data_IF_683379600883
#
_entry.id   IF_683379600883
#
_cell.length_a   1.000
_cell.length_b   1.000
_cell.length_c   1.000
_cell.angle_alpha   90.00
_cell.angle_beta   90.00
_cell.angle_gamma   90.00
#
_symmetry.space_group_name_H-M   'P 1'
#
loop_
_entity.id
_entity.type
_entity.pdbx_description
1 polymer ?
#
# COMPACT_ATOMS: atom_id res chain seq x y z
N UNK A 1 16.60 10.24 10.72
CA UNK A 1 17.09 10.00 12.46
C UNK A 1 16.16 10.07 13.21
N UNK A 2 15.72 9.60 14.11
CA UNK A 2 14.71 9.25 15.35
C UNK A 2 15.74 9.04 16.49
N UNK A 3 15.31 10.00 17.27
CA UNK A 3 16.24 9.68 18.80
C UNK A 3 15.09 9.59 19.93
N UNK A 4 15.42 8.27 20.54
CA UNK A 4 14.59 8.02 21.15
C UNK A 4 15.22 8.75 22.75
N UNK A 5 14.16 8.65 23.87
CA UNK A 5 14.82 9.11 25.34
C UNK A 5 16.23 9.06 25.94
N UNK A 6 16.10 7.75 25.79
CA UNK A 6 17.32 6.58 26.27
C UNK A 6 18.71 6.75 24.89
N UNK A 7 18.38 7.46 24.09
CA UNK A 7 19.58 7.52 22.89
C UNK A 7 20.85 8.44 24.10
N UNK A 8 21.68 7.55 23.62
CA UNK A 8 23.25 8.24 23.62
C UNK A 8 23.55 9.81 23.25
N UNK A 9 23.10 10.40 23.43
CA UNK A 9 23.48 11.98 22.38
C UNK A 9 24.83 12.12 21.94
N UNK A 10 25.92 11.36 22.79
CA UNK A 10 27.51 12.07 22.90
C UNK A 10 27.86 10.77 21.71
N UNK A 11 27.42 9.30 21.32
CA UNK A 11 27.35 8.83 20.45
C UNK A 11 26.52 9.42 18.61
N UNK A 12 25.56 9.17 19.07
CA UNK A 12 24.69 10.53 18.13
C UNK A 12 25.35 11.47 17.41
N UNK A 13 25.81 13.02 18.09
CA UNK A 13 27.20 13.72 18.01
C UNK A 13 28.23 13.44 17.25
N UNK A 14 28.67 12.33 17.72
CA UNK A 14 30.01 11.81 16.98
C UNK A 14 29.64 10.99 15.88
N UNK A 15 28.74 10.45 15.59
CA UNK A 15 28.14 9.95 14.40
C UNK A 15 27.79 11.16 13.36
N UNK A 16 27.12 11.92 13.55
CA UNK A 16 26.67 13.42 12.98
C UNK A 16 27.88 13.85 12.37
N UNK A 17 28.87 14.50 13.25
CA UNK A 17 30.45 14.75 12.80
C UNK A 17 31.30 13.73 11.56
N UNK A 18 31.18 12.51 11.73
CA UNK A 18 31.25 11.50 10.88
C UNK A 18 30.71 11.85 9.00
N UNK A 19 29.47 11.48 9.60
CA UNK A 19 28.65 11.54 7.97
C UNK A 19 28.29 12.63 7.72
N UNK A 20 29.11 13.75 8.38
CA UNK A 20 28.62 15.39 7.57
C UNK A 20 26.67 15.74 7.21
N UNK A 21 26.57 16.86 7.23
CA UNK A 21 24.73 16.99 7.31
C UNK A 21 24.55 16.91 5.92
N UNK A 22 25.46 15.93 4.99
CA UNK A 22 24.33 16.24 3.52
C UNK A 22 23.68 14.77 3.26
N UNK A 23 23.46 14.17 4.16
CA UNK A 23 22.86 12.66 4.33
C UNK A 23 21.47 12.49 5.19
N UNK A 24 21.56 13.70 6.09
CA UNK A 24 20.10 13.39 7.16
C UNK A 24 19.41 14.49 6.59
N UNK A 25 18.39 14.00 6.02
CA UNK A 25 17.26 15.37 5.49
C UNK A 25 16.40 16.04 7.11
N UNK A 26 16.01 14.84 7.87
CA UNK A 26 15.22 15.31 8.73
C UNK A 26 15.84 14.74 10.72
N UNK A 27 16.04 15.30 11.37
CA UNK A 27 15.94 14.65 12.87
C UNK A 27 14.72 14.97 13.64
N UNK A 28 13.99 13.62 14.05
CA UNK A 28 12.98 13.75 15.08
C UNK A 28 13.66 13.12 16.42
N UNK A 29 12.96 14.09 17.24
CA UNK A 29 13.35 14.07 18.93
C UNK A 29 12.89 13.80 19.49
N UNK A 30 12.63 12.88 20.90
CA UNK A 30 11.51 13.14 21.86
C UNK A 30 11.99 14.06 22.83
N UNK A 31 10.72 14.58 23.19
CA UNK A 31 10.57 15.77 23.83
C UNK A 31 11.57 15.94 24.77
N UNK A 32 11.35 15.08 25.70
CA UNK A 32 12.19 14.79 26.79
C UNK A 32 14.08 14.81 26.87
N UNK A 33 14.39 14.75 25.94
CA UNK A 33 15.73 14.89 25.05
C UNK A 33 16.09 16.41 24.55
N UNK A 34 15.08 16.98 24.08
CA UNK A 34 15.42 18.39 22.87
C UNK A 34 15.73 19.20 23.87
N UNK A 35 15.78 19.98 24.59
CA UNK A 35 16.80 20.60 25.41
C UNK A 35 18.56 20.36 25.43
N UNK A 36 18.51 19.04 25.78
CA UNK A 36 19.94 18.40 25.97
C UNK A 36 20.92 18.48 24.11
N UNK A 37 19.96 18.18 23.31
CA UNK A 37 20.69 17.44 22.03
C UNK A 37 20.63 19.28 21.44
N UNK A 38 19.64 19.74 21.71
CA UNK A 38 19.53 21.27 21.10
C UNK A 38 21.66 21.91 21.19
N UNK A 39 21.58 21.82 23.29
CA UNK A 39 22.49 22.38 23.63
C UNK A 39 23.77 21.87 22.61
N UNK A 40 24.34 20.74 22.75
CA UNK A 40 24.56 19.61 21.85
C UNK A 40 25.70 20.38 20.61
N UNK A 41 24.52 19.90 20.04
CA UNK A 41 24.24 20.91 18.18
C UNK A 41 24.69 22.27 18.22
N UNK A 42 24.27 22.90 19.28
CA UNK A 42 24.86 24.49 19.36
C UNK A 42 26.44 24.08 19.66
N UNK A 43 27.50 23.46 20.43
CA UNK A 43 28.36 23.20 20.59
C UNK A 43 29.45 22.69 19.48
N UNK A 44 28.66 22.03 18.72
CA UNK A 44 29.48 20.92 17.64
C UNK A 44 29.32 21.64 15.93
N UNK A 45 27.79 22.25 15.92
CA UNK A 45 27.69 22.51 14.64
C UNK A 45 27.28 24.18 14.52
N UNK A 46 26.39 24.34 13.36
CA UNK A 46 25.66 25.77 13.49
C UNK A 46 24.33 25.34 12.81
N UNK A 47 23.36 26.22 13.98
CA UNK A 47 21.87 25.85 14.08
C UNK A 47 21.27 25.96 12.15
N UNK A 48 21.73 26.32 11.48
CA UNK A 48 21.02 26.07 10.19
C UNK A 48 21.17 24.64 9.25
N UNK A 49 22.43 23.71 10.02
CA UNK A 49 22.14 22.67 9.07
C UNK A 49 21.45 21.33 9.20
N UNK A 50 20.69 21.44 9.98
CA UNK A 50 19.66 20.13 10.39
C UNK A 50 18.27 20.81 10.27
N UNK A 51 16.96 19.88 9.80
CA UNK A 51 15.78 20.25 9.91
C UNK A 51 15.59 18.97 11.57
N UNK A 52 14.79 19.89 12.35
CA UNK A 52 14.53 19.16 13.29
C UNK A 52 13.26 19.41 13.92
N UNK A 53 12.88 18.00 14.50
CA UNK A 53 10.99 17.43 14.56
C UNK A 53 11.47 17.38 15.86
N UNK A 54 9.96 17.32 16.39
CA UNK A 54 9.80 17.01 18.10
C UNK A 54 8.32 15.77 18.07
N UNK A 55 8.52 14.96 18.33
CA UNK A 55 7.42 14.08 18.67
C UNK A 55 7.27 13.66 20.37
N UNK A 56 6.55 13.55 20.69
CA UNK A 56 5.92 13.19 22.26
C UNK A 56 5.43 11.77 22.25
N UNK A 57 4.72 11.10 20.67
CA UNK A 57 4.27 9.70 20.53
C UNK A 57 4.94 9.04 19.01
N UNK A 58 5.29 7.95 19.54
CA UNK A 58 5.38 7.06 18.24
C UNK A 58 4.32 7.40 17.12
N UNK A 59 3.19 7.50 17.38
CA UNK A 59 1.81 7.81 16.58
C UNK A 59 2.36 8.96 15.30
N UNK A 60 2.84 9.95 15.79
CA UNK A 60 3.81 10.90 14.72
C UNK A 60 4.62 10.51 13.84
N UNK A 61 5.16 9.73 13.99
CA UNK A 61 6.16 9.48 13.09
C UNK A 61 5.57 8.30 12.43
N UNK A 62 4.44 7.87 12.17
CA UNK A 62 3.70 7.05 11.25
C UNK A 62 3.44 7.50 10.18
N UNK A 63 3.52 8.76 9.74
CA UNK A 63 2.98 9.17 8.35
C UNK A 63 3.85 9.40 7.70
N UNK A 64 4.35 8.54 6.71
CA UNK A 64 4.68 9.27 5.22
C UNK A 64 4.12 8.55 3.79
N UNK A 65 3.53 9.51 3.18
CA UNK A 65 3.23 9.44 1.59
C UNK A 65 4.31 9.42 0.71
N UNK A 66 5.53 9.35 0.83
CA UNK A 66 6.37 9.72 -0.30
C UNK A 66 6.88 8.35 -1.13
N UNK A 67 6.93 8.49 -2.30
CA UNK A 67 6.98 6.92 -3.52
C UNK A 67 8.69 6.98 -3.51
N UNK A 68 9.80 7.28 -2.55
CA UNK A 68 10.83 7.56 -2.45
C UNK A 68 10.78 6.55 -1.57
N UNK A 69 12.63 5.63 -2.27
CA UNK A 69 13.03 5.02 -0.50
C UNK A 69 13.34 5.82 0.38
N UNK A 70 12.40 5.37 1.82
CA UNK A 70 12.81 5.79 2.94
C UNK A 70 13.66 5.08 3.76
N UNK A 71 14.71 6.06 4.12
CA UNK A 71 15.82 5.58 5.06
C UNK A 71 15.81 5.78 6.74
N UNK A 72 15.55 5.23 7.42
CA UNK A 72 15.69 6.03 9.08
C UNK A 72 16.20 5.29 9.91
N UNK A 73 17.61 6.30 10.67
CA UNK A 73 17.50 5.68 11.52
C UNK A 73 17.12 5.91 12.61
N UNK A 74 16.92 5.21 13.65
CA UNK A 74 16.53 5.19 15.30
C UNK A 74 17.44 5.02 16.04
N UNK A 75 17.74 5.60 16.74
CA UNK A 75 18.71 5.65 18.00
C UNK A 75 18.46 5.37 19.06
N UNK A 76 18.42 4.50 20.32
CA UNK A 76 18.19 3.58 21.69
C UNK A 76 19.04 2.82 22.13
N UNK A 77 19.14 3.04 23.46
CA UNK A 77 20.37 1.98 24.13
C UNK A 77 19.06 0.99 24.28
N UNK A 78 17.71 1.33 24.66
CA UNK A 78 16.56 -0.06 24.70
C UNK A 78 16.60 -0.95 23.01
N UNK A 79 17.65 -1.75 23.06
CA UNK A 79 17.52 -2.50 21.39
C UNK A 79 16.10 -2.97 21.47
N UNK A 80 15.25 -3.62 22.09
CA UNK A 80 14.29 -3.50 22.47
C UNK A 80 12.93 -3.25 21.83
N UNK A 81 13.20 -1.61 22.47
CA UNK A 81 12.21 -0.67 22.16
C UNK A 81 12.32 -0.02 20.32
N UNK A 82 13.80 0.00 20.30
CA UNK A 82 13.77 -0.03 18.84
C UNK A 82 13.63 -0.79 18.16
N UNK A 83 13.86 -2.09 18.13
CA UNK A 83 13.15 -3.15 17.15
C UNK A 83 11.82 -2.83 17.53
N UNK A 84 11.04 -2.86 18.10
CA UNK A 84 9.57 -2.80 17.99
C UNK A 84 9.26 -1.60 17.23
N UNK A 85 9.96 -0.54 17.56
CA UNK A 85 9.23 0.54 16.62
C UNK A 85 9.58 0.35 15.42
N UNK A 86 11.26 -0.21 14.59
CA UNK A 86 11.03 -0.37 13.47
C UNK A 86 10.13 -1.17 12.75
N UNK A 87 9.90 -2.19 13.29
CA UNK A 87 8.88 -2.85 12.89
C UNK A 87 7.32 -2.64 12.62
N UNK A 88 7.12 -1.24 13.66
CA UNK A 88 6.01 -0.27 13.31
C UNK A 88 5.99 0.42 12.31
N UNK A 89 7.47 1.30 11.90
CA UNK A 89 7.19 2.17 10.90
C UNK A 89 7.36 1.67 9.88
N UNK A 90 6.06 2.48 8.79
CA UNK A 90 5.92 2.36 7.32
C UNK A 90 6.94 2.71 6.84
N UNK A 91 8.55 2.53 6.97
CA UNK A 91 9.81 2.55 6.29
C UNK A 91 10.08 1.69 5.61
N UNK A 92 11.14 1.70 4.43
CA UNK A 92 11.75 0.58 3.60
C UNK A 92 13.39 0.19 4.45
N UNK A 93 13.99 1.25 4.82
CA UNK A 93 15.30 0.69 5.19
C UNK A 93 15.13 1.46 7.21
N UNK A 94 15.49 0.35 7.62
CA UNK A 94 15.84 0.79 9.32
C UNK A 94 16.97 0.74 10.16
N UNK A 95 17.85 1.48 10.38
CA UNK A 95 19.11 1.16 11.00
C UNK A 95 18.76 1.64 12.03
N UNK A 96 19.55 0.77 13.58
CA UNK A 96 19.59 1.08 15.09
C UNK A 96 21.01 1.31 15.23
N UNK A 97 20.97 2.48 16.11
CA UNK A 97 22.07 2.99 16.46
C UNK A 97 23.60 2.99 15.43
N UNK A 98 22.80 3.10 13.91
CA UNK A 98 24.04 3.52 12.93
C UNK A 98 22.78 4.11 11.77
N UNK A 99 23.66 4.82 10.45
CA UNK A 99 23.07 5.20 9.91
C UNK A 99 23.74 5.17 8.16
N UNK A 100 22.85 4.47 6.93
CA UNK A 100 23.85 4.26 5.67
C UNK A 100 24.90 3.69 5.90
N UNK A 101 25.07 2.84 6.71
CA UNK A 101 26.57 2.19 6.84
C UNK A 101 25.65 0.77 6.42
N UNK A 102 26.30 0.35 5.14
CA UNK A 102 26.43 -0.52 3.79
C UNK A 102 26.84 -1.72 4.14
N UNK A 103 27.88 -2.05 5.28
CA UNK A 103 29.24 -3.33 5.83
C UNK A 103 29.84 -3.82 4.51
N UNK A 104 30.17 -2.81 3.74
CA UNK A 104 31.20 -3.29 2.59
C UNK A 104 30.32 -3.93 1.47
N UNK A 105 29.36 -3.60 1.18
CA UNK A 105 28.33 -4.58 0.16
C UNK A 105 27.36 -5.87 0.51
N UNK A 106 27.52 -6.30 2.08
CA UNK A 106 26.90 -7.45 2.62
C UNK A 106 25.28 -6.81 2.12
N UNK A 107 24.81 -5.49 2.20
CA UNK A 107 23.42 -4.82 2.21
C UNK A 107 23.07 -4.74 1.13
N UNK A 108 22.05 -5.38 0.14
CA UNK A 108 21.78 -5.39 -1.11
C UNK A 108 20.93 -3.81 -0.49
N UNK A 109 21.05 -2.86 -1.14
CA UNK A 109 19.85 -1.83 -1.32
C UNK A 109 18.64 -2.34 -2.38
N UNK A 110 17.50 -2.46 -1.98
CA UNK A 110 16.07 -2.75 -2.79
C UNK A 110 16.29 -2.43 -3.82
N UNK A 111 17.33 -1.99 -5.06
CA UNK A 111 17.06 -2.01 -6.05
C UNK A 111 16.34 -2.65 -7.11
N UNK A 112 15.44 -2.87 -6.49
CA UNK A 112 13.92 -2.75 -7.16
C UNK A 112 13.78 -1.94 -8.38
N UNK A 113 13.75 -1.73 -9.19
CA UNK A 113 13.31 -0.94 -10.06
C UNK A 113 12.25 -0.72 -9.33
N UNK A 114 12.14 0.68 -8.91
CA UNK A 114 10.54 1.21 -8.57
C UNK A 114 10.42 1.77 -9.68
N UNK A 115 10.09 0.68 -11.03
CA UNK A 115 9.34 0.68 -11.97
C UNK A 115 7.99 0.35 -11.31
N UNK A 116 6.87 1.14 -11.14
CA UNK A 116 5.23 1.01 -11.57
C UNK A 116 5.39 1.35 -9.81
N UNK A 117 5.38 2.85 -9.49
CA UNK A 117 3.93 3.44 -9.53
C UNK A 117 3.07 2.75 -9.60
N UNK A 118 3.07 2.12 -8.95
CA UNK A 118 1.37 1.67 -8.27
C UNK A 118 0.81 2.72 -7.40
N UNK A 119 -0.20 3.20 -7.11
CA UNK A 119 -0.63 4.12 -6.76
C UNK A 119 -0.24 4.72 -5.20
N UNK A 120 0.90 5.13 -5.07
CA UNK A 120 1.16 5.39 -3.75
C UNK A 120 1.42 7.00 -3.71
N UNK A 121 0.26 8.04 -3.95
CA UNK A 121 0.02 9.48 -3.42
C UNK A 121 1.79 9.92 -3.80
N UNK A 122 1.66 10.16 -5.22
CA UNK A 122 2.13 11.89 -6.14
C UNK A 122 1.51 12.35 -6.43
N UNK A 123 1.06 13.22 -5.39
CA UNK A 123 0.23 14.94 -5.58
C UNK A 123 -0.85 14.54 -6.41
N UNK A 124 -2.15 14.31 -6.58
CA UNK A 124 -3.26 14.44 -7.85
C UNK A 124 -3.25 15.98 -7.48
N UNK A 125 -2.18 16.78 -6.88
CA UNK A 125 -2.60 18.19 -6.44
C UNK A 125 -2.47 19.44 -7.24
N UNK A 126 -1.22 19.23 -8.16
CA UNK A 126 -0.47 20.02 -9.33
C UNK A 126 -0.37 19.90 -10.60
N UNK A 127 -0.95 19.10 -11.65
CA UNK A 127 -1.75 19.12 -12.46
C UNK A 127 -2.91 19.39 -13.16
N UNK A 128 -2.69 20.71 -13.93
CA UNK A 128 -4.08 21.05 -14.59
C UNK A 128 -4.27 19.83 -15.70
N UNK A 129 -4.97 18.99 -15.56
CA UNK A 129 -5.53 17.84 -16.35
C UNK A 129 -5.98 18.39 -17.80
N UNK A 130 -5.44 18.93 -18.40
CA UNK A 130 -6.09 19.75 -19.88
C UNK A 130 -7.11 19.16 -20.01
N UNK A 131 -8.13 19.42 -20.18
CA UNK A 131 -9.24 19.09 -20.61
C UNK A 131 -9.50 19.36 -21.88
N UNK A 132 -8.81 18.71 -22.79
CA UNK A 132 -8.95 18.92 -24.04
C UNK A 132 -9.55 17.62 -25.02
N UNK A 133 -10.65 17.52 -25.32
CA UNK A 133 -11.26 17.13 -26.57
C UNK A 133 -11.48 15.62 -26.02
N UNK A 134 -12.49 14.81 -26.01
CA UNK A 134 -13.16 13.80 -26.77
C UNK A 134 -14.71 13.51 -26.94
N UNK A 135 -15.49 13.39 -27.61
CA UNK A 135 -16.76 13.76 -27.77
C UNK A 135 -17.87 12.57 -26.84
N UNK A 136 -18.74 12.99 -25.89
CA UNK A 136 -19.74 12.95 -25.54
C UNK A 136 -20.78 12.12 -26.38
N UNK A 137 -20.95 10.83 -26.46
CA UNK A 137 -22.12 9.90 -26.85
C UNK A 137 -23.30 10.31 -25.92
N UNK A 138 -23.60 11.32 -25.93
CA UNK A 138 -25.12 11.24 -25.34
C UNK A 138 -25.92 10.65 -25.85
N UNK A 139 -26.36 9.09 -25.69
CA UNK A 139 -27.36 8.29 -25.80
C UNK A 139 -27.61 7.95 -24.63
N UNK A 140 -28.75 9.16 -24.28
CA UNK A 140 -29.76 8.94 -23.06
C UNK A 140 -31.02 7.83 -23.39
N UNK A 141 -30.83 6.83 -22.67
CA UNK A 141 -31.91 5.73 -23.00
C UNK A 141 -32.90 5.59 -21.76
N UNK A 142 -34.51 6.29 -22.26
CA UNK A 142 -35.12 6.41 -21.60
C UNK A 142 -35.49 5.09 -20.90
N UNK A 143 -35.58 4.62 -19.66
CA UNK A 143 -35.61 3.78 -19.00
C UNK A 143 -37.44 3.29 -19.13
N UNK A 144 -37.61 2.31 -19.79
CA UNK A 144 -39.32 2.00 -20.02
C UNK A 144 -39.68 1.14 -19.10
N UNK A 145 -40.91 0.62 -18.21
CA UNK A 145 -41.72 0.19 -16.97
C UNK A 145 -40.83 -1.17 -16.76
N UNK A 146 -40.34 -1.74 -17.28
CA UNK A 146 -39.68 -3.18 -16.59
C UNK A 146 -38.39 -2.66 -15.53
N UNK A 147 -38.45 -3.21 -14.35
CA UNK A 147 -37.85 -3.31 -13.15
C UNK A 147 -36.30 -4.15 -13.88
N UNK A 148 -35.69 -3.32 -14.48
CA UNK A 148 -34.39 -3.47 -14.63
C UNK A 148 -33.70 -3.27 -13.93
N UNK A 149 -32.59 -4.01 -13.64
CA UNK A 149 -31.45 -4.15 -12.38
C UNK A 149 -30.17 -2.91 -12.16
N UNK A 150 -30.09 -2.05 -11.94
CA UNK A 150 -29.40 -1.16 -11.92
C UNK A 150 -27.71 -1.80 -10.78
N UNK A 151 -27.12 -2.01 -11.19
CA UNK A 151 -25.79 -1.74 -10.57
C UNK A 151 -24.97 -0.56 -10.70
N UNK A 152 -24.51 -0.27 -9.11
CA UNK A 152 -23.87 1.42 -8.89
C UNK A 152 -22.10 1.43 -8.74
N UNK A 153 -21.55 2.01 -8.78
CA UNK A 153 -20.16 2.31 -7.96
C UNK A 153 -20.16 1.61 -6.80
N UNK A 154 -18.98 0.68 -5.70
CA UNK A 154 -19.23 0.70 -4.84
C UNK A 154 -18.06 0.81 -4.15
N UNK A 155 -17.77 2.13 -3.61
CA UNK A 155 -17.35 2.15 -1.84
C UNK A 155 -16.98 2.75 -0.79
N UNK A 156 -16.45 3.14 -0.21
CA UNK A 156 -16.32 3.72 1.00
C UNK A 156 -17.27 2.76 1.99
N UNK A 157 -17.44 1.41 1.23
CA UNK A 157 -18.70 0.32 1.80
C UNK A 157 -19.91 0.35 1.90
N UNK A 158 -19.95 1.59 0.42
CA UNK A 158 -21.64 1.46 -0.02
C UNK A 158 -21.51 1.66 -1.09
N UNK A 159 -23.38 1.71 -1.66
CA UNK A 159 -23.36 1.61 -3.42
C UNK A 159 -23.54 3.47 -3.45
N UNK A 160 -22.78 3.63 -4.21
CA UNK A 160 -22.91 5.70 -5.00
C UNK A 160 -23.52 5.11 -6.14
N UNK A 161 -24.22 6.06 -6.65
CA UNK A 161 -24.70 6.62 -8.09
C UNK A 161 -23.42 6.96 -8.49
N UNK A 162 -23.39 6.95 -9.90
CA UNK A 162 -22.41 7.59 -10.76
C UNK A 162 -22.31 8.89 -10.68
N UNK A 163 -21.64 9.98 -10.91
CA UNK A 163 -21.81 11.67 -10.03
C UNK A 163 -22.92 12.08 -11.28
N UNK A 164 -22.47 11.61 -12.83
CA UNK A 164 -23.27 12.14 -13.94
C UNK A 164 -24.90 10.89 -14.07
N UNK A 165 -25.02 11.00 -13.29
CA UNK A 165 -26.38 9.22 -13.14
C UNK A 165 -26.05 8.65 -14.38
N UNK A 166 -25.23 8.70 -15.64
CA UNK A 166 -24.70 8.38 -16.50
C UNK A 166 -24.98 6.65 -16.72
N UNK A 167 -25.41 5.68 -17.20
CA UNK A 167 -25.33 4.29 -17.00
C UNK A 167 -25.34 3.62 -18.54
N UNK A 168 -24.41 2.47 -18.65
CA UNK A 168 -24.52 1.58 -20.14
C UNK A 168 -25.81 0.48 -19.59
N UNK A 169 -26.45 -0.21 -21.04
CA UNK A 169 -27.13 -1.56 -21.12
C UNK A 169 -26.24 -2.83 -21.08
N UNK A 170 -26.33 -3.89 -20.65
CA UNK A 170 -25.58 -5.08 -20.77
C UNK A 170 -26.11 -6.18 -19.98
N UNK A 171 -26.46 -6.97 -21.17
CA UNK A 171 -27.08 -8.40 -20.76
C UNK A 171 -28.77 -8.29 -19.78
N UNK A 172 -29.75 -7.01 -20.65
CA UNK A 172 -30.77 -6.45 -19.84
C UNK A 172 -30.69 -6.07 -18.73
N UNK A 173 -29.51 -5.58 -18.27
CA UNK A 173 -28.93 -4.87 -16.75
C UNK A 173 -28.84 -3.34 -17.00
N UNK A 174 -28.41 -2.35 -16.15
CA UNK A 174 -27.89 -1.26 -16.42
C UNK A 174 -26.64 -1.14 -15.31
N UNK A 175 -25.51 -0.54 -15.67
CA UNK A 175 -24.19 -0.52 -15.13
C UNK A 175 -23.40 0.92 -14.96
N UNK A 176 -23.87 1.54 -13.99
CA UNK A 176 -22.80 2.94 -13.65
C UNK A 176 -22.08 2.90 -14.51
N UNK A 177 -22.08 3.92 -15.11
CA UNK A 177 -20.57 5.01 -16.26
C UNK A 177 -19.45 5.57 -15.37
N UNK A 178 -18.80 5.27 -15.18
CA UNK A 178 -17.85 6.11 -14.01
C UNK A 178 -17.22 7.00 -14.34
N UNK A 179 -17.35 8.34 -13.63
CA UNK A 179 -16.36 9.62 -14.51
C UNK A 179 -15.08 9.81 -13.54
N UNK A 180 -14.42 10.79 -14.02
CA UNK A 180 -13.38 10.93 -13.27
C UNK A 180 -13.25 11.75 -11.96
N UNK A 181 -14.22 11.93 -11.77
CA UNK A 181 -15.28 12.51 -10.42
C UNK A 181 -14.96 11.31 -9.50
N UNK A 182 -16.11 10.62 -9.93
CA UNK A 182 -16.21 8.87 -9.29
C UNK A 182 -14.87 8.20 -9.07
N UNK A 183 -13.86 8.49 -10.10
CA UNK A 183 -12.85 7.86 -9.74
C UNK A 183 -11.63 8.38 -8.84
N UNK A 184 -11.78 9.52 -8.22
CA UNK A 184 -11.03 10.34 -7.46
C UNK A 184 -11.24 9.83 -6.31
N UNK A 185 -12.86 9.78 -6.04
CA UNK A 185 -13.46 9.43 -5.14
C UNK A 185 -13.56 7.87 -4.51
N UNK A 186 -13.22 7.13 -5.19
CA UNK A 186 -13.56 5.92 -5.35
C UNK A 186 -11.37 5.66 -4.77
N UNK A 187 -10.86 6.48 -5.57
CA UNK A 187 -9.26 6.24 -4.68
C UNK A 187 -9.07 6.69 -3.83
N UNK A 188 -9.75 7.83 -3.52
CA UNK A 188 -9.41 8.08 -1.92
C UNK A 188 -10.03 7.31 -0.53
N UNK A 189 -11.17 6.43 -1.37
CA UNK A 189 -11.82 5.60 -0.01
C UNK A 189 -10.53 4.21 -0.27
N UNK A 190 -9.98 3.86 -1.62
CA UNK A 190 -8.63 2.73 -1.65
C UNK A 190 -7.76 3.26 -0.83
N UNK A 191 -7.16 4.51 -0.59
CA UNK A 191 -6.28 4.86 -0.06
C UNK A 191 -5.93 4.94 1.64
N UNK A 192 -7.67 5.41 2.23
CA UNK A 192 -8.31 5.18 3.51
C UNK A 192 -8.22 3.33 3.56
N UNK A 193 -8.73 2.83 3.12
CA UNK A 193 -8.59 1.65 3.25
C UNK A 193 -7.81 0.75 3.23
N UNK A 194 -6.57 1.01 2.32
CA UNK A 194 -5.24 0.60 2.17
C UNK A 194 -4.84 0.96 3.98
N UNK A 195 -4.68 2.12 4.71
CA UNK A 195 -3.83 2.72 5.78
C UNK A 195 -4.71 1.62 6.87
N UNK A 196 -5.74 1.46 7.00
CA UNK A 196 -6.40 0.84 8.26
C UNK A 196 -6.28 -1.06 7.84
N UNK A 197 -6.08 -1.13 6.99
CA UNK A 197 -5.74 -2.40 6.35
C UNK A 197 -4.55 -3.73 6.17
N UNK A 198 -3.33 -2.25 5.95
CA UNK A 198 -2.18 -2.86 6.12
C UNK A 198 -1.28 -3.00 7.25
N UNK A 199 -1.99 -2.03 8.33
CA UNK A 199 -1.29 -2.52 9.62
C UNK A 199 -2.18 -3.58 10.55
N UNK A 200 -3.21 -4.72 10.11
CA UNK A 200 -3.19 -5.62 10.79
C UNK A 200 -2.15 -6.81 10.28
N UNK A 201 -1.94 -7.69 10.80
CA UNK A 201 -1.22 -8.95 10.72
C UNK A 201 -2.26 -9.79 10.09
N UNK A 202 -0.99 -10.02 9.76
CA UNK A 202 -1.33 -11.58 8.35
C UNK A 202 -2.28 -12.44 8.96
N UNK A 203 -2.17 -13.00 10.09
CA UNK A 203 -3.27 -13.99 10.54
C UNK A 203 -4.50 -13.40 10.95
N UNK A 204 -4.62 -12.03 11.33
CA UNK A 204 -5.66 -11.84 11.57
C UNK A 204 -6.54 -11.46 10.23
N UNK A 205 -5.57 -11.07 8.50
CA UNK A 205 -6.19 -10.70 7.66
C UNK A 205 -6.69 -11.95 7.01
N UNK A 206 -5.78 -13.59 7.06
CA UNK A 206 -6.11 -14.77 6.79
C UNK A 206 -7.65 -15.18 7.76
N UNK A 207 -7.70 -14.69 8.94
CA UNK A 207 -8.94 -15.13 9.67
C UNK A 207 -10.16 -14.49 9.12
N UNK A 208 -9.99 -13.27 8.49
CA UNK A 208 -11.18 -12.25 7.85
C UNK A 208 -11.61 -13.00 6.54
N UNK A 209 -10.44 -13.53 5.48
CA UNK A 209 -10.39 -13.88 4.50
C UNK A 209 -10.84 -15.59 4.20
N UNK A 210 -10.40 -16.34 5.11
CA UNK A 210 -11.61 -17.62 5.47
C UNK A 210 -12.96 -17.40 5.71
N UNK A 211 -13.35 -16.92 6.53
CA UNK A 211 -14.97 -16.26 6.73
C UNK A 211 -15.66 -15.83 5.35
N UNK A 212 -14.96 -15.16 4.56
CA UNK A 212 -15.28 -14.15 3.29
C UNK A 212 -15.79 -15.21 2.60
N UNK A 213 -14.14 -16.41 2.13
CA UNK A 213 -14.83 -17.13 1.31
C UNK A 213 -15.60 -18.47 1.71
N UNK A 214 -15.67 -18.88 3.28
CA UNK A 214 -16.83 -19.74 3.51
C UNK A 214 -18.03 -19.18 3.34
N UNK A 215 -19.05 -17.49 2.81
CA UNK A 215 -19.87 -17.00 2.57
C UNK A 215 -19.72 -16.79 1.03
N UNK A 216 -18.81 -16.47 0.27
CA UNK A 216 -19.13 -16.11 -1.35
C UNK A 216 -19.57 -18.19 -1.54
N UNK A 217 -20.35 -17.71 -2.57
CA UNK A 217 -20.91 -18.96 -3.31
C UNK A 217 -20.28 -19.65 -4.20
N UNK A 218 -19.06 -19.99 -3.94
CA UNK A 218 -18.17 -20.01 -4.89
C UNK A 218 -18.02 -21.79 -5.30
N UNK A 219 -17.61 -22.38 -5.97
CA UNK A 219 -17.55 -23.82 -7.35
C UNK A 219 -16.09 -24.75 -5.39
N UNK A 220 -16.61 -25.48 -4.79
CA UNK A 220 -15.53 -26.29 -3.75
C UNK A 220 -13.97 -26.04 -4.49
N UNK A 221 -14.29 -26.31 -5.32
CA UNK A 221 -13.15 -26.27 -5.67
C UNK A 221 -11.56 -25.21 -6.05
N UNK A 222 -12.32 -24.36 -6.26
CA UNK A 222 -11.99 -22.95 -6.62
C UNK A 222 -11.78 -22.66 -4.77
N UNK A 223 -12.75 -22.19 -3.75
CA UNK A 223 -12.76 -22.47 -2.71
C UNK A 223 -11.54 -22.81 -2.00
N UNK A 224 -11.30 -24.25 -2.27
CA UNK A 224 -10.10 -25.05 -1.53
C UNK A 224 -8.65 -24.53 -2.04
N UNK A 225 -8.39 -24.05 -3.68
CA UNK A 225 -7.63 -23.78 -4.44
C UNK A 225 -7.48 -22.41 -3.77
N UNK A 226 -8.37 -21.44 -3.44
CA UNK A 226 -7.83 -20.03 -3.02
C UNK A 226 -7.56 -20.83 -1.15
N UNK A 227 -8.26 -21.23 -0.60
CA UNK A 227 -7.68 -21.52 0.95
C UNK A 227 -5.96 -22.00 1.14
N UNK A 228 -5.75 -23.38 0.15
CA UNK A 228 -4.26 -23.81 -0.17
C UNK A 228 -3.58 -22.18 -0.71
N UNK A 229 -3.72 -21.62 -1.50
CA UNK A 229 -3.21 -20.58 -1.93
C UNK A 229 -2.64 -19.34 -0.45
N UNK A 230 -3.69 -18.80 0.14
CA UNK A 230 -3.60 -18.19 1.10
C UNK A 230 -2.41 -18.87 2.43
N UNK A 231 -2.71 -19.93 2.39
CA UNK A 231 -1.91 -20.82 3.42
C UNK A 231 0.05 -21.00 2.62
N UNK A 232 -0.10 -21.01 1.80
CA UNK A 232 1.47 -21.46 0.53
C UNK A 232 2.09 -19.90 0.60
N UNK A 233 0.56 -18.85 0.98
CA UNK A 233 1.67 -17.04 1.11
C UNK A 233 1.95 -16.98 2.70
N UNK A 234 1.69 -17.39 3.72
CA UNK A 234 2.50 -17.91 4.56
C UNK A 234 4.19 -18.04 4.99
N UNK A 235 4.16 -18.91 4.08
CA UNK A 235 5.96 -19.35 3.81
C UNK A 235 6.35 -18.49 3.16
N UNK A 236 5.69 -17.22 2.89
CA UNK A 236 6.94 -16.09 1.53
C UNK A 236 6.76 -14.72 2.68
N UNK A 237 5.93 -14.95 4.05
CA UNK A 237 5.75 -13.44 5.19
C UNK A 237 6.82 -13.95 6.07
N UNK A 238 7.68 -15.27 5.94
CA UNK A 238 9.16 -15.55 7.04
C UNK A 238 9.75 -14.57 6.88
N UNK A 239 10.23 -13.94 7.94
CA UNK A 239 11.17 -12.86 7.91
C UNK A 239 12.36 -13.55 7.92
N UNK A 240 13.37 -13.33 6.97
CA UNK A 240 14.91 -13.73 6.95
C UNK A 240 15.57 -12.90 8.14
N UNK A 241 15.84 -13.67 8.99
CA UNK A 241 16.83 -13.37 10.24
C UNK A 241 18.19 -13.92 9.90
N UNK A 242 19.31 -13.01 9.30
CA UNK A 242 20.55 -12.95 9.29
C UNK A 242 21.48 -12.41 10.53
N UNK A 243 22.07 -13.20 11.34
CA UNK A 243 22.94 -12.42 12.00
C UNK A 243 24.58 -13.17 12.24
N UNK A 244 25.45 -11.73 12.16
CA UNK A 244 26.81 -12.87 11.89
C UNK A 244 26.87 -11.74 13.30
N UNK A 245 28.11 -12.02 13.58
CA UNK A 245 29.17 -11.38 14.83
C UNK A 245 29.08 -9.76 15.07
N UNK A 246 28.43 -9.09 13.82
CA UNK A 246 28.96 -7.97 14.03
C UNK A 246 27.52 -7.10 13.52
N UNK A 247 26.41 -8.14 12.72
CA UNK A 247 25.46 -7.31 12.39
C UNK A 247 24.03 -8.35 12.69
N UNK A 248 22.78 -7.73 12.70
CA UNK A 248 21.87 -8.44 12.75
C UNK A 248 20.77 -7.92 11.75
N UNK A 249 20.51 -8.32 10.58
CA UNK A 249 19.51 -8.16 9.52
C UNK A 249 18.07 -8.87 9.50
N UNK A 250 17.04 -7.97 9.81
CA UNK A 250 15.77 -8.68 9.69
C UNK A 250 15.31 -8.34 8.43
N UNK A 251 14.66 -9.17 7.85
CA UNK A 251 14.43 -8.79 6.36
C UNK A 251 12.80 -9.40 6.78
N UNK A 252 11.59 -8.00 6.77
CA UNK A 252 10.00 -8.73 6.64
C UNK A 252 9.45 -7.65 5.04
N UNK A 253 8.50 -8.16 4.84
CA UNK A 253 7.94 -7.65 3.46
C UNK A 253 6.17 -7.06 4.30
N UNK A 254 6.10 -5.83 3.24
CA UNK A 254 5.09 -4.39 3.74
C UNK A 254 3.84 -4.58 1.97
N UNK A 255 3.01 -4.28 2.15
CA UNK A 255 2.31 -4.05 1.03
C UNK A 255 2.28 -2.91 0.32
N UNK A 256 2.26 -2.78 -1.14
CA UNK A 256 2.35 -1.88 -2.17
C UNK A 256 1.65 -1.00 -2.00
N UNK A 257 0.40 -0.93 -1.37
CA UNK A 257 -0.70 0.14 -1.88
C UNK A 257 -2.02 0.13 -2.13
N UNK A 258 -2.66 0.47 -3.16
CA UNK A 258 -3.74 0.09 -3.70
C UNK A 258 -3.08 -0.58 -4.78
N UNK A 259 -4.01 -1.67 -5.23
CA UNK A 259 -4.11 -2.83 -6.52
C UNK A 259 -4.91 -2.33 -7.40
N UNK A 260 -4.94 -2.56 -8.43
CA UNK A 260 -6.18 -2.54 -9.85
C UNK A 260 -6.55 -3.78 -9.77
N UNK A 261 -7.69 -4.55 -10.21
CA UNK A 261 -7.86 -5.70 -10.38
C UNK A 261 -9.32 -5.39 -11.44
N UNK A 262 -8.73 -6.19 -12.67
CA UNK A 262 -9.93 -6.75 -13.60
C UNK A 262 -9.32 -8.22 -14.27
N UNK A 263 -10.10 -9.21 -14.59
CA UNK A 263 -9.64 -10.41 -15.05
C UNK A 263 -11.50 -10.66 -15.53
N UNK A 264 -11.14 -11.54 -16.73
CA UNK A 264 -12.63 -12.67 -17.06
C UNK A 264 -12.57 -13.88 -16.66
N UNK A 265 -11.67 -14.36 -16.09
CA UNK A 265 -11.66 -15.44 -15.88
C UNK A 265 -12.16 -15.58 -14.17
N UNK A 266 -13.43 -15.78 -13.67
CA UNK A 266 -13.68 -15.96 -12.14
C UNK A 266 -12.79 -16.68 -11.52
N UNK A 267 -12.07 -17.91 -12.05
CA UNK A 267 -10.59 -18.44 -10.68
C UNK A 267 -9.81 -17.56 -10.65
N UNK A 268 -9.25 -16.87 -12.41
CA UNK A 268 -7.75 -16.44 -11.93
C UNK A 268 -8.11 -14.42 -10.86
N UNK A 269 -9.08 -15.04 -11.32
CA UNK A 269 -10.10 -12.99 -10.87
C UNK A 269 -10.00 -13.26 -9.10
N UNK A 270 -10.80 -14.63 -8.43
CA UNK A 270 -10.90 -14.50 -7.08
C UNK A 270 -9.59 -15.23 -6.44
N UNK A 271 -8.60 -15.52 -6.82
CA UNK A 271 -7.08 -16.00 -7.07
C UNK A 271 -6.36 -14.03 -6.40
N UNK A 272 -6.11 -14.10 -7.57
CA UNK A 272 -6.05 -12.66 -7.64
C UNK A 272 -6.43 -11.51 -6.66
N UNK A 273 -7.90 -11.58 -6.47
CA UNK A 273 -8.29 -10.48 -5.44
C UNK A 273 -8.08 -11.29 -3.74
N UNK A 274 -8.03 -12.49 -3.63
CA UNK A 274 -7.27 -12.74 -2.35
C UNK A 274 -6.14 -12.50 -2.08
N UNK A 275 -4.91 -12.81 -2.89
CA UNK A 275 -3.83 -12.66 -2.87
C UNK A 275 -3.51 -11.06 -2.76
N UNK A 276 -4.19 -10.10 -3.58
CA UNK A 276 -4.31 -8.99 -3.09
C UNK A 276 -4.49 -8.30 -1.60
N UNK A 277 -5.50 -9.23 -1.30
CA UNK A 277 -5.73 -8.57 0.09
C UNK A 277 -5.26 -9.38 1.07
N UNK A 278 -4.81 -10.31 0.94
CA UNK A 278 -4.03 -11.25 1.86
C UNK A 278 -2.83 -10.68 2.08
N UNK A 279 -2.22 -9.98 1.05
CA UNK A 279 -0.53 -9.05 1.27
C UNK A 279 -1.44 -7.75 1.59
N UNK A 280 -2.07 -7.37 2.32
CA UNK A 280 -2.14 -6.20 2.91
C UNK A 280 -2.48 -5.08 2.20
N UNK A 281 -2.86 -5.39 1.24
CA UNK A 281 -3.09 -4.07 0.02
C UNK A 281 -4.87 -3.55 0.13
N UNK A 282 -5.44 -2.74 -0.22
CA UNK A 282 -6.63 -2.50 -0.67
C UNK A 282 -6.68 -2.51 -2.42
N UNK A 283 -7.96 -2.82 -2.79
CA UNK A 283 -7.80 -3.07 -4.42
C UNK A 283 -8.88 -1.82 -4.46
N UNK A 284 -9.24 -1.88 -6.41
CA UNK A 284 -10.13 -1.00 -6.78
C UNK A 284 -10.70 -1.96 -7.99
N UNK A 285 -11.97 -2.43 -8.51
CA UNK A 285 -11.93 -3.70 -8.88
C UNK A 285 -12.68 -2.91 -10.18
N UNK A 286 -12.17 -2.71 -11.36
CA UNK A 286 -12.92 -2.09 -12.78
C UNK A 286 -13.87 -3.60 -13.29
N UNK A 287 -14.65 -3.26 -14.25
CA UNK A 287 -15.64 -3.69 -14.58
C UNK A 287 -15.61 -3.01 -16.11
N UNK A 288 -16.21 -4.29 -17.00
CA UNK A 288 -16.50 -3.64 -18.59
C UNK A 288 -17.59 -4.76 -18.64
N UNK A 289 -17.94 -4.68 -20.24
CA UNK A 289 -18.81 -5.89 -20.71
C UNK A 289 -17.96 -7.31 -21.18
N UNK A 290 -16.73 -7.40 -20.84
CA UNK A 290 -15.73 -8.19 -21.43
C UNK A 290 -15.11 -8.83 -20.22
N UNK A 291 -15.06 -8.74 -18.94
CA UNK A 291 -14.77 -9.00 -17.33
C UNK A 291 -15.80 -9.88 -16.60
N UNK A 292 -14.90 -10.33 -15.58
CA UNK A 292 -15.83 -10.97 -14.34
C UNK A 292 -16.31 -10.01 -13.36
N UNK A 293 -17.25 -9.82 -13.42
CA UNK A 293 -18.21 -9.19 -12.26
C UNK A 293 -17.88 -9.34 -10.67
N UNK A 294 -17.73 -8.04 -9.79
CA UNK A 294 -17.51 -8.67 -8.54
C UNK A 294 -19.16 -8.53 -8.10
N UNK A 295 -20.18 -7.26 -8.63
CA UNK A 295 -21.42 -6.37 -8.18
C UNK A 295 -21.82 -7.14 -6.84
N UNK A 296 -22.09 -8.60 -7.27
CA UNK A 296 -23.14 -9.51 -6.46
C UNK A 296 -22.17 -10.13 -5.15
N UNK A 297 -20.90 -9.72 -5.03
CA UNK A 297 -20.46 -10.35 -3.91
C UNK A 297 -19.96 -8.62 -2.57
N UNK A 298 -19.87 -8.00 -3.62
CA UNK A 298 -19.36 -6.58 -2.84
C UNK A 298 -20.10 -6.35 -0.78
N UNK A 299 -20.98 -6.74 -1.10
CA UNK A 299 -22.02 -6.87 0.56
C UNK A 299 -21.07 -7.87 1.46
N UNK A 300 -21.32 -8.99 0.72
CA UNK A 300 -20.15 -10.07 1.41
C UNK A 300 -18.88 -9.84 2.26
N UNK A 301 -17.90 -8.68 1.27
CA UNK A 301 -17.00 -8.35 1.60
C UNK A 301 -16.71 -7.05 2.45
N UNK A 302 -18.20 -6.20 2.28
CA UNK A 302 -18.38 -5.10 3.06
C UNK A 302 -18.69 -5.58 4.80
N UNK A 303 -19.09 -6.61 4.77
CA UNK A 303 -19.24 -7.11 6.35
C UNK A 303 -17.89 -7.10 7.28
N UNK A 304 -16.97 -7.91 6.28
CA UNK A 304 -15.79 -8.25 6.85
C UNK A 304 -14.89 -6.91 6.66
N UNK A 305 -14.62 -6.82 5.71
CA UNK A 305 -13.66 -5.65 5.49
C UNK A 305 -13.94 -4.22 5.60
N UNK A 306 -13.10 -3.69 5.98
CA UNK A 306 -13.08 -2.17 6.68
C UNK A 306 -13.54 -1.29 4.98
N UNK A 307 -13.98 -0.30 5.35
CA UNK A 307 -14.52 0.71 4.43
C UNK A 307 -13.21 0.92 3.54
N UNK A 308 -13.54 0.62 2.14
CA UNK A 308 -12.30 1.14 1.27
C UNK A 308 -12.00 0.14 0.83
N UNK A 309 -11.29 -1.05 1.82
CA UNK A 309 -9.99 -1.97 1.11
C UNK A 309 -10.78 -2.49 0.09
N UNK A 310 -12.02 -2.79 -0.22
CA UNK A 310 -12.45 -3.45 -1.41
C UNK A 310 -13.13 -2.35 -2.30
N UNK A 311 -13.22 -1.74 -3.55
CA UNK A 311 -13.66 -0.76 -4.18
C UNK A 311 -13.95 -1.37 -5.18
N UNK A 312 -14.98 -0.51 -6.27
CA UNK A 312 -15.35 -1.29 -7.38
C UNK A 312 -16.14 0.45 -8.28
N UNK A 313 -15.50 -0.02 -9.77
CA UNK A 313 -15.96 0.72 -10.25
C UNK A 313 -16.11 -0.27 -12.01
N UNK A 314 -17.15 0.65 -12.63
CA UNK A 314 -18.16 0.04 -13.62
C UNK A 314 -18.22 1.21 -15.29
N UNK A 315 -17.40 0.83 -16.30
CA UNK A 315 -17.60 1.52 -17.17
C UNK A 315 -17.92 0.50 -18.60
N UNK A 316 -18.29 1.20 -19.43
CA UNK A 316 -19.05 0.51 -20.87
C UNK A 316 -17.09 0.39 -21.43
N UNK A 317 -16.77 1.38 -21.53
CA UNK A 317 -15.22 1.50 -22.10
C UNK A 317 -14.23 1.78 -20.57
N UNK A 318 -13.40 1.15 -20.22
CA UNK A 318 -12.28 1.54 -19.19
C UNK A 318 -11.29 2.33 -19.69
N UNK A 319 -10.63 2.27 -20.76
CA UNK A 319 -9.64 2.41 -21.00
C UNK A 319 -8.98 4.26 -20.65
N UNK A 320 -10.18 4.69 -20.23
CA UNK A 320 -9.68 6.24 -19.58
C UNK A 320 -9.38 5.60 -18.21
N UNK A 321 -10.26 4.78 -17.54
CA UNK A 321 -9.79 4.23 -15.75
C UNK A 321 -8.72 3.75 -15.78
N UNK A 322 -8.06 3.16 -16.85
CA UNK A 322 -6.99 1.82 -16.95
C UNK A 322 -5.97 3.25 -17.42
N UNK A 323 -5.73 3.93 -17.76
CA UNK A 323 -4.64 5.31 -18.34
C UNK A 323 -5.12 6.30 -16.65
N UNK A 324 -5.84 6.37 -16.24
CA UNK A 324 -5.97 7.36 -14.93
C UNK A 324 -5.42 6.25 -13.63
N UNK A 325 -6.06 5.10 -13.84
CA UNK A 325 -5.20 4.56 -11.98
C UNK A 325 -4.03 3.53 -12.22
N UNK A 326 -3.93 3.01 -13.27
CA UNK A 326 -2.63 2.22 -13.97
C UNK A 326 -1.42 3.16 -14.69
N UNK A 327 -1.85 4.37 -15.30
CA UNK A 327 -0.83 5.29 -15.77
C UNK A 327 -0.50 4.32 -17.16
N UNK A 328 -0.99 3.13 -17.71
CA UNK A 328 -0.96 2.60 -18.75
C UNK A 328 -2.25 1.83 -19.46
N UNK A 329 -2.53 1.18 -20.73
CA UNK A 329 -3.38 -0.12 -20.31
C UNK A 329 -3.17 -1.01 -19.72
N UNK A 330 -4.54 -1.55 -19.05
CA UNK A 330 -4.79 -2.95 -18.01
C UNK A 330 -3.56 -4.17 -18.32
N UNK A 331 -3.85 -4.15 -19.71
CA UNK A 331 -2.52 -5.53 -19.79
C UNK A 331 -1.02 -4.83 -19.73
N UNK A 332 -0.73 -4.13 -19.78
CA UNK A 332 0.97 -3.52 -19.48
C UNK A 332 0.78 -3.71 -18.26
N UNK A 333 -0.39 -2.99 -17.35
CA UNK A 333 -0.34 -3.14 -15.87
C UNK A 333 -0.41 -4.39 -15.02
N UNK A 334 -1.33 -5.07 -15.46
CA UNK A 334 -0.97 -6.47 -15.08
C UNK A 334 -0.02 -7.72 -15.40
N UNK A 335 0.85 -7.21 -16.35
CA UNK A 335 2.07 -8.13 -16.92
C UNK A 335 3.26 -7.67 -15.59
N UNK A 336 2.83 -6.80 -15.53
CA UNK A 336 4.10 -6.06 -14.33
C UNK A 336 4.25 -6.39 -13.04
N UNK A 337 2.78 -6.52 -12.80
CA UNK A 337 2.43 -7.12 -10.55
C UNK A 337 2.03 -8.83 -10.98
N UNK A 338 1.26 -9.09 -12.09
CA UNK A 338 0.76 -10.16 -11.87
C UNK A 338 1.12 -11.49 -12.80
N UNK A 339 2.05 -12.52 -11.90
CA UNK A 339 2.65 -13.76 -12.71
C UNK A 339 1.74 -14.98 -13.16
N UNK A 340 1.07 -15.28 -14.23
CA UNK A 340 0.54 -16.33 -14.53
C UNK A 340 1.31 -17.65 -14.32
N UNK A 341 0.26 -18.31 -13.41
CA UNK A 341 0.29 -19.42 -12.35
C UNK A 341 1.43 -19.50 -11.86
N UNK A 342 2.26 -18.33 -11.31
CA UNK A 342 3.34 -17.89 -9.94
C UNK A 342 2.93 -16.76 -9.29
N UNK A 343 2.02 -17.77 -7.93
CA UNK A 343 1.32 -16.84 -6.93
C UNK A 343 2.57 -16.41 -5.63
N UNK A 344 3.61 -16.87 -5.66
CA UNK A 344 5.03 -16.64 -5.35
C UNK A 344 5.72 -15.64 -5.76
N UNK A 345 5.70 -15.61 -7.24
CA UNK A 345 6.40 -14.04 -7.57
C UNK A 345 5.49 -13.21 -7.81
N UNK A 346 3.77 -13.57 -7.76
CA UNK A 346 2.70 -12.73 -7.80
C UNK A 346 3.05 -11.57 -6.53
N UNK A 347 2.71 -12.49 -5.04
CA UNK A 347 2.85 -12.06 -3.44
C UNK A 347 4.10 -11.14 -3.80
N UNK A 348 5.58 -11.67 -3.90
CA UNK A 348 6.89 -10.50 -4.31
C UNK A 348 6.18 -9.49 -4.81
N UNK A 349 5.30 -9.22 -6.26
CA UNK A 349 5.14 -8.34 -6.48
C UNK A 349 3.85 -7.38 -6.41
N UNK A 350 3.42 -7.80 -5.25
CA UNK A 350 2.09 -7.07 -4.36
C UNK A 350 3.11 -6.44 -3.04
N UNK A 351 3.86 -6.87 -2.74
CA UNK A 351 4.79 -6.31 -1.86
C UNK A 351 6.33 -6.16 -1.85
N UNK A 352 6.71 -5.20 -1.14
CA UNK A 352 8.00 -4.50 -1.28
C UNK A 352 8.47 -5.17 0.49
N UNK A 353 10.19 -5.29 -0.13
CA UNK A 353 11.06 -5.74 0.90
C UNK A 353 11.29 -4.45 2.04
N UNK A 354 11.44 -4.78 3.22
CA UNK A 354 11.52 -3.73 4.08
C UNK A 354 13.11 -4.26 5.50
N UNK A 355 13.88 -3.86 5.66
CA UNK A 355 15.11 -4.64 5.92
C UNK A 355 15.29 -3.62 7.29
N UNK A 356 15.48 -4.45 8.16
CA UNK A 356 15.89 -3.61 9.74
C UNK A 356 17.01 -3.85 10.20
N UNK A 357 17.88 -3.02 10.34
CA UNK A 357 19.35 -3.29 10.34
C UNK A 357 20.04 -3.07 11.37
N UNK A 358 20.62 -4.01 12.56
CA UNK A 358 21.24 -3.33 13.58
C UNK A 358 22.38 -3.78 13.69
N UNK A 359 23.34 -2.61 14.25
CA UNK A 359 25.21 -3.44 14.63
C UNK A 359 25.15 -3.99 15.67
N UNK A 360 25.66 -4.84 15.86
CA UNK A 360 25.97 -5.56 17.38
C UNK A 360 27.02 -5.05 17.03
N UNK A 361 27.76 -5.03 19.04
CA UNK A 361 28.87 -4.37 19.39
C UNK A 361 29.84 -5.60 19.70
#
# INVERSE_FOLDING_TARGET
MILLEDSDLHAVISYLKIIEHSHVNKIWIQISIKHKFEMLMKKHFRLKDFSIQIFRSFEHLSSHTSCNINVTSIWSENIACAKKLATELNRNIVFINTHLNFFGGIMFLPYLKIVNRTILTSNFNNTPIQSNIFAYRENFLHISDKEIEIFNLFYDGTWHKPVNNTYWECNNRMWANATSEDIKMCLDSAIRGFRTWAVMTFDTRQTILHKIIDELRLNSEIKSSIINMIHETYLYKESLNSQNDSLEIIENRIPKGVIILKDKNEVNFFHLLMLILISGNSTIVIDDPNSYSLVRYCEIFSVYLPSGVLNYLSNEDTSNIEIELCWTDYENYKNQIFVESNFQKTFLNLTVPKQIILTLK
#
